data_IF_937828955532
#
_entry.id   IF_937828955532
#
_cell.length_a   1.000
_cell.length_b   1.000
_cell.length_c   1.000
_cell.angle_alpha   90.00
_cell.angle_beta   90.00
_cell.angle_gamma   90.00
#
_symmetry.space_group_name_H-M   'P 1'
#
loop_
_entity.id
_entity.type
_entity.pdbx_description
1 polymer ?
#
# COMPACT_ATOMS: atom_id res chain seq x y z
N UNK A 1 -5.92 -28.56 14.10
CA UNK A 1 -5.30 -27.04 14.03
C UNK A 1 -4.54 -26.96 12.79
N UNK A 2 -5.18 -25.51 11.81
CA UNK A 2 -4.74 -25.52 10.81
C UNK A 2 -3.96 -24.30 10.98
N UNK A 3 -2.80 -24.13 10.50
CA UNK A 3 -1.50 -23.11 10.18
C UNK A 3 -1.67 -22.86 9.22
N UNK A 4 -2.02 -22.32 8.21
CA UNK A 4 -1.56 -21.03 7.27
C UNK A 4 -0.33 -20.82 7.12
N UNK A 5 -0.03 -21.53 5.91
CA UNK A 5 1.23 -21.09 5.52
C UNK A 5 1.35 -20.09 4.54
N UNK A 6 2.10 -18.69 5.74
CA UNK A 6 1.95 -16.77 5.02
C UNK A 6 3.62 -16.94 4.23
N UNK A 7 3.30 -17.31 2.87
CA UNK A 7 3.62 -16.87 1.87
C UNK A 7 5.32 -16.35 2.19
N UNK A 8 6.20 -16.89 1.30
CA UNK A 8 6.93 -16.44 0.34
C UNK A 8 7.38 -15.04 -0.09
N UNK A 9 7.26 -14.05 0.53
CA UNK A 9 7.18 -12.37 0.36
C UNK A 9 8.81 -11.88 0.84
N UNK A 10 9.75 -12.58 0.74
CA UNK A 10 10.82 -11.98 1.15
C UNK A 10 11.62 -12.35 -0.08
N UNK A 11 11.58 -13.27 -1.14
CA UNK A 11 12.15 -13.72 -2.62
C UNK A 11 12.57 -12.41 -3.48
N UNK A 12 11.79 -11.53 -3.30
CA UNK A 12 11.61 -10.25 -4.63
C UNK A 12 12.03 -9.31 -4.38
N UNK A 13 13.03 -8.58 -3.36
CA UNK A 13 13.52 -7.29 -3.00
C UNK A 13 14.53 -7.39 -3.69
N UNK A 14 14.70 -6.56 -5.18
CA UNK A 14 15.72 -5.64 -5.68
C UNK A 14 16.72 -6.41 -6.29
N UNK A 15 17.06 -7.17 -7.04
CA UNK A 15 17.77 -7.10 -8.41
C UNK A 15 18.78 -5.80 -8.57
N UNK A 16 19.38 -5.38 -7.60
CA UNK A 16 19.79 -3.92 -8.00
C UNK A 16 21.34 -4.33 -8.68
N UNK A 17 20.99 -3.80 -10.00
CA UNK A 17 22.14 -4.25 -11.07
C UNK A 17 23.56 -4.09 -10.75
N UNK A 18 23.93 -4.00 -9.51
CA UNK A 18 25.04 -3.01 -8.90
C UNK A 18 26.15 -3.79 -8.02
N UNK A 19 26.82 -4.29 -7.90
CA UNK A 19 27.45 -5.09 -6.84
C UNK A 19 27.69 -4.15 -5.03
N UNK A 20 27.71 -4.80 -4.33
CA UNK A 20 28.02 -3.89 -2.98
C UNK A 20 29.35 -3.56 -3.22
N UNK A 21 29.21 -2.65 -2.12
CA UNK A 21 30.65 -1.87 -2.00
C UNK A 21 30.86 -2.10 -0.19
N UNK A 22 32.35 -2.31 0.09
CA UNK A 22 32.28 -2.73 1.65
C UNK A 22 32.83 -0.94 2.16
N UNK A 23 33.11 -0.29 1.50
CA UNK A 23 33.51 1.18 1.71
C UNK A 23 31.98 1.71 1.84
N UNK A 24 30.87 1.30 1.47
CA UNK A 24 29.62 2.27 2.09
C UNK A 24 29.19 1.82 3.52
N UNK A 25 30.19 2.63 4.09
CA UNK A 25 29.78 2.82 5.79
C UNK A 25 28.53 2.98 5.83
N UNK A 26 27.91 2.04 6.47
CA UNK A 26 26.23 2.15 6.83
C UNK A 26 26.89 2.96 8.01
N UNK A 27 27.08 4.37 7.71
CA UNK A 27 26.52 5.09 8.96
C UNK A 27 25.37 5.12 9.79
N UNK A 28 25.45 5.09 11.41
CA UNK A 28 24.63 3.99 11.71
C UNK A 28 23.39 5.07 12.56
N UNK A 29 23.39 5.69 11.21
CA UNK A 29 22.70 7.07 11.68
C UNK A 29 21.50 6.90 10.35
N UNK A 30 20.45 5.69 10.87
CA UNK A 30 18.85 5.86 10.87
C UNK A 30 18.22 5.00 11.31
N UNK A 31 18.00 4.90 12.37
CA UNK A 31 17.49 4.00 13.54
C UNK A 31 15.81 3.88 13.30
N UNK A 32 15.41 3.07 11.90
CA UNK A 32 13.89 3.02 11.47
C UNK A 32 13.48 2.00 10.79
N UNK A 33 14.71 0.95 10.48
CA UNK A 33 14.50 -0.50 9.76
C UNK A 33 15.06 -1.58 10.35
N UNK A 34 14.14 -2.86 10.91
CA UNK A 34 14.57 -3.88 11.75
C UNK A 34 15.12 -4.56 10.42
N UNK A 35 16.01 -4.31 9.98
CA UNK A 35 16.64 -5.09 8.56
C UNK A 35 18.10 -4.95 9.08
N UNK A 36 19.20 -6.02 8.78
CA UNK A 36 20.49 -5.90 8.81
C UNK A 36 20.87 -5.98 7.75
N UNK A 37 21.49 -4.99 7.04
CA UNK A 37 21.97 -5.57 5.63
C UNK A 37 23.79 -6.02 5.50
N UNK A 38 24.25 -7.00 4.84
CA UNK A 38 26.02 -7.08 5.08
C UNK A 38 26.31 -6.89 3.26
N UNK A 39 27.17 -6.76 3.17
CA UNK A 39 28.12 -6.94 1.83
C UNK A 39 28.90 -8.12 2.11
N UNK A 40 28.33 -9.57 1.33
CA UNK A 40 28.90 -10.95 1.40
C UNK A 40 29.04 -11.43 0.01
N UNK A 41 30.36 -11.17 -0.51
CA UNK A 41 30.45 -11.73 -2.02
C UNK A 41 30.23 -10.84 -2.83
N UNK A 42 30.46 -9.84 -2.78
CA UNK A 42 29.16 -8.23 -3.82
C UNK A 42 28.03 -8.67 -3.97
N UNK A 43 27.55 -9.32 -3.14
CA UNK A 43 26.20 -9.32 -3.15
C UNK A 43 25.45 -8.77 -1.68
N UNK A 44 24.16 -8.06 -1.87
CA UNK A 44 23.85 -7.22 -0.18
C UNK A 44 23.10 -8.82 0.76
N UNK A 45 23.25 -9.41 1.84
CA UNK A 45 22.39 -10.37 2.18
C UNK A 45 21.97 -9.51 3.55
N UNK A 46 20.66 -9.29 3.65
CA UNK A 46 19.87 -8.61 4.75
C UNK A 46 19.41 -9.83 5.47
N UNK A 47 19.40 -9.63 6.67
CA UNK A 47 18.54 -10.03 7.97
C UNK A 47 17.67 -9.22 8.55
N UNK A 48 16.49 -9.96 9.12
CA UNK A 48 15.41 -9.46 9.86
C UNK A 48 16.57 -9.62 11.48
N UNK A 49 16.53 -8.37 12.15
CA UNK A 49 16.70 -8.53 13.52
C UNK A 49 15.45 -8.52 14.54
N UNK A 50 15.43 -9.57 15.18
CA UNK A 50 14.39 -10.19 15.92
C UNK A 50 14.60 -9.52 17.25
N UNK A 51 13.73 -8.88 17.97
CA UNK A 51 13.80 -8.22 19.45
C UNK A 51 13.69 -7.02 18.93
N UNK A 52 13.81 -6.50 17.65
CA UNK A 52 13.63 -5.05 17.21
C UNK A 52 12.50 -4.38 16.92
N UNK A 53 12.06 -4.11 18.05
CA UNK A 53 10.35 -3.15 17.87
C UNK A 53 10.96 -1.68 17.22
N UNK A 54 10.11 -2.00 16.30
CA UNK A 54 9.54 -1.05 15.26
C UNK A 54 9.19 -0.04 15.93
N UNK A 55 8.99 1.55 15.75
CA UNK A 55 8.67 2.28 16.63
C UNK A 55 6.99 2.09 16.29
N UNK A 56 6.27 2.19 16.77
CA UNK A 56 4.81 2.65 16.55
C UNK A 56 4.51 3.70 16.23
N UNK A 57 4.79 4.08 14.49
CA UNK A 57 4.39 5.60 13.70
C UNK A 57 3.69 5.95 14.90
N UNK A 58 4.46 7.01 15.62
CA UNK A 58 3.82 8.45 15.95
C UNK A 58 2.66 8.22 14.43
N UNK A 59 1.60 8.59 14.90
CA UNK A 59 0.39 9.36 13.97
C UNK A 59 1.22 10.58 13.51
N UNK A 60 2.67 10.74 12.39
CA UNK A 60 2.61 12.01 11.91
C UNK A 60 1.70 11.75 10.79
N UNK A 61 0.82 13.12 11.24
CA UNK A 61 -0.24 13.18 9.86
C UNK A 61 -0.89 12.17 8.97
N UNK A 62 -2.46 11.92 9.47
CA UNK A 62 -3.22 12.10 8.09
C UNK A 62 -3.11 12.78 6.84
N UNK A 63 -1.71 12.00 6.25
CA UNK A 63 -1.19 12.69 5.40
C UNK A 63 -0.50 12.25 4.07
N UNK A 64 -0.26 10.87 4.18
CA UNK A 64 0.26 9.81 3.07
C UNK A 64 -1.15 10.09 1.97
N UNK A 65 -0.95 11.31 1.24
CA UNK A 65 -1.50 10.97 -0.07
C UNK A 65 -1.18 10.28 -0.74
N UNK A 66 -1.40 9.14 -0.95
CA UNK A 66 -1.90 7.97 -1.83
C UNK A 66 -3.37 8.49 -1.84
N UNK A 67 -3.87 9.78 -1.42
CA UNK A 67 -5.10 9.99 -2.39
C UNK A 67 -4.49 10.06 -3.52
N UNK A 68 -4.72 9.20 -4.91
CA UNK A 68 -4.63 10.17 -6.13
C UNK A 68 -5.24 11.53 -5.63
N UNK A 69 -4.56 12.86 -5.39
CA UNK A 69 -4.52 13.56 -5.80
C UNK A 69 -4.71 14.15 -7.44
N UNK A 70 -5.22 13.73 -7.87
CA UNK A 70 -5.33 14.22 -9.18
C UNK A 70 -5.96 15.57 -9.26
N UNK A 71 -4.66 16.37 -9.33
CA UNK A 71 -4.57 17.52 -8.85
C UNK A 71 -5.14 18.03 -10.37
N UNK A 72 -6.63 18.42 -10.57
CA UNK A 72 -7.46 18.59 -11.49
C UNK A 72 -7.21 19.76 -12.53
N UNK A 73 -5.66 20.80 -11.96
CA UNK A 73 -5.13 21.60 -12.57
C UNK A 73 -3.89 21.04 -13.44
N UNK A 74 -3.18 19.87 -13.21
CA UNK A 74 -2.03 19.63 -12.97
C UNK A 74 -1.69 17.78 -14.05
N UNK A 75 -2.31 17.03 -13.69
CA UNK A 75 -2.38 16.03 -14.77
C UNK A 75 -3.55 15.78 -15.48
N UNK A 76 -3.40 16.04 -16.68
CA UNK A 76 -4.77 15.45 -17.65
C UNK A 76 -4.55 14.17 -17.77
N UNK A 77 -5.91 13.16 -17.68
CA UNK A 77 -6.27 11.86 -17.73
C UNK A 77 -5.85 11.34 -19.35
N UNK A 78 -5.71 10.29 -19.13
CA UNK A 78 -5.43 9.56 -21.31
C UNK A 78 -6.91 9.41 -21.54
N UNK A 79 -7.50 9.85 -22.53
CA UNK A 79 -8.33 10.39 -23.20
C UNK A 79 -9.35 8.28 -23.50
N UNK A 80 -10.41 7.92 -23.27
CA UNK A 80 -11.08 6.81 -23.15
C UNK A 80 -10.57 6.23 -21.88
N UNK A 81 -9.55 6.53 -21.12
CA UNK A 81 -8.97 5.64 -19.91
C UNK A 81 -10.30 5.31 -18.60
N UNK A 82 -10.23 4.48 -18.05
CA UNK A 82 -11.26 4.28 -16.94
C UNK A 82 -10.39 4.19 -15.69
N UNK A 83 -10.93 4.59 -14.85
CA UNK A 83 -10.24 4.98 -13.34
C UNK A 83 -10.85 4.63 -12.48
N UNK A 84 -10.15 3.76 -11.94
CA UNK A 84 -10.95 3.71 -10.37
C UNK A 84 -10.34 4.40 -9.06
N UNK A 85 -11.02 5.70 -8.94
CA UNK A 85 -11.25 6.33 -7.51
C UNK A 85 -11.50 6.35 -6.46
N UNK A 86 -11.24 5.34 -4.89
CA UNK A 86 -11.73 4.98 -3.72
C UNK A 86 -12.62 3.80 -4.54
N UNK A 87 -14.50 3.67 -4.30
CA UNK A 87 -15.17 2.95 -4.63
C UNK A 87 -15.76 3.76 -6.02
N UNK A 88 -15.27 4.57 -6.77
CA UNK A 88 -16.09 4.99 -7.76
C UNK A 88 -15.22 4.34 -9.00
N UNK A 89 -15.88 4.72 -10.07
CA UNK A 89 -15.77 4.85 -11.21
C UNK A 89 -15.56 5.96 -11.93
N UNK A 90 -14.26 6.06 -12.74
CA UNK A 90 -14.51 7.30 -13.53
C UNK A 90 -13.64 7.12 -14.91
N UNK A 91 -14.39 7.96 -15.85
CA UNK A 91 -13.78 7.91 -17.44
C UNK A 91 -13.15 8.78 -17.73
N UNK A 92 -12.67 9.24 -18.51
CA UNK A 92 -11.50 10.22 -19.16
C UNK A 92 -11.97 10.64 -20.34
N UNK A 93 -12.24 11.63 -20.63
CA UNK A 93 -12.92 12.30 -21.59
C UNK A 93 -12.26 13.31 -22.26
N UNK A 94 -12.48 13.45 -23.57
CA UNK A 94 -11.32 13.24 -24.60
C UNK A 94 -10.71 14.76 -24.11
N UNK A 95 -11.32 15.97 -23.51
CA UNK A 95 -11.20 17.23 -23.12
C UNK A 95 -9.87 16.78 -21.80
N UNK A 96 -9.34 15.49 -21.55
CA UNK A 96 -8.50 14.69 -20.36
C UNK A 96 -9.25 15.67 -19.01
N UNK A 97 -10.89 15.57 -18.77
CA UNK A 97 -11.69 16.00 -17.88
C UNK A 97 -11.52 14.44 -17.34
N UNK A 98 -12.26 14.28 -16.32
CA UNK A 98 -12.17 12.89 -15.17
C UNK A 98 -13.55 12.77 -14.70
N UNK A 99 -14.55 12.15 -15.19
CA UNK A 99 -16.24 11.71 -14.89
C UNK A 99 -15.93 10.70 -14.23
N UNK A 100 -16.60 10.81 -12.64
CA UNK A 100 -16.69 9.52 -11.90
C UNK A 100 -18.12 9.38 -11.64
N UNK A 101 -18.35 8.05 -11.10
CA UNK A 101 -19.48 7.80 -10.33
C UNK A 101 -19.29 8.35 -9.13
N UNK A 102 -20.79 8.72 -8.61
CA UNK A 102 -20.84 8.95 -6.98
C UNK A 102 -21.28 8.03 -6.00
N UNK A 103 -20.70 6.72 -5.79
CA UNK A 103 -20.90 6.06 -4.76
C UNK A 103 -20.10 6.71 -3.63
N UNK A 104 -21.29 6.38 -2.40
CA UNK A 104 -20.62 6.72 -1.35
C UNK A 104 -19.43 5.05 -1.06
N UNK A 105 -18.45 5.78 -0.62
CA UNK A 105 -17.70 4.54 -0.48
C UNK A 105 -17.36 4.31 1.31
N UNK A 106 -17.29 2.89 1.33
CA UNK A 106 -17.51 2.64 2.77
C UNK A 106 -16.37 2.20 3.27
N UNK A 107 -15.84 2.10 4.56
CA UNK A 107 -14.89 1.63 5.19
C UNK A 107 -15.30 0.54 5.53
N UNK A 108 -13.92 -0.38 5.80
CA UNK A 108 -14.13 -1.96 6.36
C UNK A 108 -15.30 -2.26 7.50
N UNK A 109 -15.76 -1.58 8.61
CA UNK A 109 -16.63 -1.47 9.69
C UNK A 109 -17.86 -1.34 9.23
N UNK A 110 -17.99 -0.03 8.32
CA UNK A 110 -19.10 0.46 7.61
C UNK A 110 -19.90 -0.59 6.67
N UNK A 111 -18.68 -1.30 5.89
CA UNK A 111 -19.33 -2.25 4.76
C UNK A 111 -19.91 -4.05 5.96
N UNK A 112 -19.09 -3.38 7.18
CA UNK A 112 -19.25 -5.46 8.00
C UNK A 112 -20.50 -4.87 8.61
N UNK A 113 -21.05 -4.28 8.95
CA UNK A 113 -22.07 -3.81 9.90
C UNK A 113 -23.38 -3.40 8.98
N UNK A 114 -23.69 -2.95 7.32
CA UNK A 114 -24.44 -3.17 6.57
C UNK A 114 -24.53 -4.68 6.00
N UNK A 115 -23.49 -5.45 5.88
CA UNK A 115 -23.90 -6.73 5.79
C UNK A 115 -24.10 -7.45 6.63
N UNK A 116 -24.00 -7.01 8.08
CA UNK A 116 -24.81 -8.19 9.20
C UNK A 116 -26.38 -7.46 9.38
N UNK A 117 -26.75 -6.62 9.05
CA UNK A 117 -27.55 -5.95 8.46
C UNK A 117 -29.06 -6.38 7.50
N UNK A 118 -28.04 -6.83 6.93
CA UNK A 118 -28.53 -7.43 5.61
C UNK A 118 -28.81 -8.99 6.14
N UNK A 119 -28.25 -9.51 6.52
CA UNK A 119 -27.96 -11.39 6.22
C UNK A 119 -29.62 -10.99 7.82
N UNK A 120 -29.62 -9.93 8.31
CA UNK A 120 -30.16 -9.93 9.38
C UNK A 120 -31.86 -9.66 9.14
N UNK A 121 -31.88 -9.17 7.86
CA UNK A 121 -33.19 -8.68 7.30
C UNK A 121 -33.76 -10.03 6.32
N UNK A 122 -32.57 -10.46 5.56
CA UNK A 122 -33.12 -11.93 4.98
C UNK A 122 -33.51 -12.99 5.91
N UNK A 123 -32.99 -13.16 6.97
CA UNK A 123 -33.33 -13.97 7.97
C UNK A 123 -34.79 -13.88 9.01
N UNK A 124 -34.98 -12.15 8.76
CA UNK A 124 -36.34 -12.49 9.68
C UNK A 124 -37.33 -11.59 8.72
N UNK A 125 -37.03 -11.99 7.10
CA UNK A 125 -38.74 -11.65 6.34
C UNK A 125 -38.72 -9.94 5.72
N UNK A 126 -37.68 -9.77 5.09
CA UNK A 126 -37.68 -8.60 4.00
C UNK A 126 -36.69 -9.70 2.77
#
# INVERSE_FOLDING_TARGET
MSMYNVSNHCLKMSKGRSPCKKTDRVEETLSNRCIRCSCVKNKTQCRYLYGCVMPKRHKQHAGSKIGLSFNTKKDMCVPHSKYTLDCNTCYCEPDGGLRCTLKTCLNYQQAAHLQEQSKYLEKHGL
#
